data_IF_652402760668
#
_entry.id   IF_652402760668
#
_cell.length_a   1.000
_cell.length_b   1.000
_cell.length_c   1.000
_cell.angle_alpha   90.00
_cell.angle_beta   90.00
_cell.angle_gamma   90.00
#
_symmetry.space_group_name_H-M   'P 1'
#
loop_
_entity.id
_entity.type
_entity.pdbx_description
1 polymer ?
#
# COMPACT_ATOMS: atom_id res chain seq x y z
N UNK A 1 20.10 -16.93 52.69
CA UNK A 1 20.13 -17.04 51.51
C UNK A 1 19.08 -17.58 50.42
N UNK A 2 18.22 -18.51 51.01
CA UNK A 2 16.98 -18.96 50.33
C UNK A 2 16.05 -18.22 50.23
N UNK A 3 15.40 -17.60 50.69
CA UNK A 3 14.41 -16.49 51.26
C UNK A 3 14.34 -15.39 50.10
N UNK A 4 15.74 -14.82 50.04
CA UNK A 4 16.01 -13.46 48.61
C UNK A 4 15.59 -14.44 47.44
N UNK A 5 16.51 -15.51 47.21
CA UNK A 5 15.71 -16.68 45.58
C UNK A 5 14.17 -17.02 45.74
N UNK A 6 13.73 -16.88 46.77
CA UNK A 6 12.10 -17.74 46.61
C UNK A 6 11.17 -16.03 46.08
N UNK A 7 11.65 -14.86 47.11
CA UNK A 7 11.30 -13.44 46.59
C UNK A 7 11.46 -12.85 44.91
N UNK A 8 12.97 -13.27 44.80
CA UNK A 8 12.99 -13.25 43.23
C UNK A 8 11.83 -14.00 42.56
N UNK A 9 11.75 -15.03 42.79
CA UNK A 9 10.86 -15.92 41.73
C UNK A 9 9.77 -15.38 41.84
N UNK A 10 8.96 -15.28 42.94
CA UNK A 10 7.78 -14.39 43.24
C UNK A 10 7.43 -13.35 42.11
N UNK A 11 8.84 -12.60 42.44
CA UNK A 11 8.57 -11.32 41.47
C UNK A 11 8.31 -11.72 39.86
N UNK A 12 8.62 -13.03 39.51
CA UNK A 12 8.25 -13.37 38.28
C UNK A 12 7.06 -14.09 37.79
N UNK A 13 6.37 -14.47 38.99
CA UNK A 13 4.67 -14.79 39.22
C UNK A 13 3.63 -13.60 38.54
N UNK A 14 4.04 -12.37 39.43
CA UNK A 14 3.58 -11.33 39.78
C UNK A 14 3.62 -10.55 38.28
N UNK A 15 4.65 -10.69 37.16
CA UNK A 15 4.98 -9.93 35.74
C UNK A 15 4.48 -11.19 34.72
N UNK A 16 3.73 -12.13 34.85
CA UNK A 16 3.09 -13.25 33.99
C UNK A 16 2.02 -12.88 33.94
N UNK A 17 1.13 -12.13 34.64
CA UNK A 17 -0.03 -11.93 34.55
C UNK A 17 -0.82 -10.94 33.30
N UNK A 18 -0.72 -10.99 32.28
CA UNK A 18 -0.98 -10.28 31.18
C UNK A 18 -2.58 -10.36 30.88
N UNK A 19 -3.32 -9.67 31.06
CA UNK A 19 -4.71 -9.48 30.49
C UNK A 19 -4.96 -9.99 29.00
N UNK A 20 -4.93 -11.17 28.64
CA UNK A 20 -5.29 -11.23 27.23
C UNK A 20 -6.50 -10.33 26.71
N UNK A 21 -6.27 -9.24 26.24
CA UNK A 21 -7.17 -8.72 25.80
C UNK A 21 -7.92 -9.36 24.30
N UNK A 22 -9.27 -10.10 24.35
CA UNK A 22 -9.61 -10.98 23.43
C UNK A 22 -9.06 -9.96 21.66
N UNK A 23 -8.54 -10.96 20.98
CA UNK A 23 -8.69 -10.36 19.90
C UNK A 23 -9.52 -10.34 19.06
N UNK A 24 -10.74 -9.06 18.79
CA UNK A 24 -11.99 -9.14 17.83
C UNK A 24 -11.16 -8.36 16.43
N UNK A 25 -11.83 -8.73 15.74
CA UNK A 25 -11.44 -8.41 14.35
C UNK A 25 -12.14 -7.11 13.73
N UNK A 26 -12.61 -5.85 14.74
CA UNK A 26 -12.10 -4.75 14.65
C UNK A 26 -10.87 -4.07 14.63
N UNK A 27 -10.28 -4.71 15.48
CA UNK A 27 -9.07 -4.54 16.43
C UNK A 27 -8.19 -5.07 15.58
N UNK A 28 -8.05 -5.68 15.08
CA UNK A 28 -6.91 -5.93 13.76
C UNK A 28 -7.31 -5.17 12.54
N UNK A 29 -8.43 -5.15 12.41
CA UNK A 29 -8.60 -4.36 11.16
C UNK A 29 -7.87 -3.00 11.45
N UNK A 30 -8.58 -2.44 12.45
CA UNK A 30 -7.90 -1.16 12.79
C UNK A 30 -6.01 -0.59 12.82
N UNK A 31 -5.32 -1.89 13.67
CA UNK A 31 -3.98 -1.97 13.42
C UNK A 31 -3.44 -1.88 12.12
N UNK A 32 -4.28 -2.67 11.59
CA UNK A 32 -3.49 -2.97 9.95
C UNK A 32 -3.91 -1.51 9.14
N UNK A 33 -4.80 -0.68 9.21
CA UNK A 33 -5.56 0.75 8.99
C UNK A 33 -4.06 1.54 9.11
N UNK A 34 -3.78 1.38 10.71
CA UNK A 34 -3.08 2.48 11.25
C UNK A 34 -1.49 2.25 10.93
N UNK A 35 -0.50 0.88 10.84
CA UNK A 35 0.09 -0.18 10.80
C UNK A 35 0.51 0.50 9.15
N UNK A 36 -0.49 0.43 8.20
CA UNK A 36 -0.02 1.04 6.80
C UNK A 36 -0.68 2.15 6.09
N UNK A 37 -1.20 3.14 7.51
CA UNK A 37 -1.48 4.31 7.10
C UNK A 37 -2.23 4.91 6.07
N UNK A 38 -3.51 3.62 6.07
CA UNK A 38 -4.46 3.72 5.41
C UNK A 38 -5.70 5.04 6.11
N UNK A 39 -5.50 5.59 7.22
CA UNK A 39 -6.20 6.52 7.81
C UNK A 39 -5.90 7.52 7.65
N UNK A 40 -4.22 7.96 6.30
CA UNK A 40 -4.14 9.36 6.14
C UNK A 40 -4.66 9.60 4.38
N UNK A 41 -4.96 11.02 4.83
CA UNK A 41 -5.89 12.02 3.80
C UNK A 41 -4.62 11.86 2.66
N UNK A 42 -3.86 11.89 3.16
CA UNK A 42 -2.45 11.78 1.56
C UNK A 42 -1.37 10.57 1.92
N UNK A 43 -1.41 9.83 0.91
CA UNK A 43 -0.47 9.04 0.71
C UNK A 43 0.20 8.38 -0.41
N UNK A 44 1.25 7.86 -0.34
CA UNK A 44 1.39 7.72 -1.75
C UNK A 44 1.85 5.62 -1.66
N UNK A 45 2.17 4.96 -2.45
CA UNK A 45 2.02 3.47 -2.53
C UNK A 45 3.09 2.95 -3.95
N UNK A 46 3.73 2.40 -3.54
CA UNK A 46 4.97 2.44 -4.86
C UNK A 46 5.16 1.00 -4.45
N UNK A 47 5.10 -0.04 -5.58
CA UNK A 47 5.32 -1.41 -5.63
C UNK A 47 5.88 -1.91 -6.80
N UNK A 48 5.92 -2.95 -7.23
CA UNK A 48 6.87 -3.89 -8.19
C UNK A 48 5.91 -4.91 -8.14
N UNK A 49 5.52 -5.33 -9.40
CA UNK A 49 4.64 -6.42 -9.77
C UNK A 49 4.94 -7.37 -10.69
N UNK A 50 5.43 -7.98 -11.29
CA UNK A 50 5.74 -8.66 -12.35
C UNK A 50 6.57 -7.69 -13.39
N UNK A 51 6.35 -7.54 -14.50
CA UNK A 51 7.12 -6.36 -14.87
C UNK A 51 6.86 -5.15 -14.92
N UNK A 52 6.12 -4.78 -14.02
CA UNK A 52 5.72 -3.62 -14.03
C UNK A 52 5.92 -2.80 -12.39
N UNK A 53 6.39 -1.47 -12.88
CA UNK A 53 6.26 -0.42 -11.03
C UNK A 53 5.09 0.07 -11.00
N UNK A 54 4.35 -0.04 -10.35
CA UNK A 54 3.18 0.82 -10.28
C UNK A 54 3.31 1.54 -8.89
N UNK A 55 2.25 2.41 -9.49
CA UNK A 55 2.47 4.01 -7.74
C UNK A 55 0.95 4.47 -8.21
N UNK A 56 0.48 4.40 -6.53
CA UNK A 56 -0.93 5.29 -6.37
C UNK A 56 -0.25 6.33 -5.49
N UNK A 57 -1.14 7.30 -5.99
CA UNK A 57 -1.02 8.72 -5.19
C UNK A 57 -2.68 9.07 -4.45
N UNK A 58 -2.81 9.28 -3.11
CA UNK A 58 -3.87 9.69 -2.64
C UNK A 58 -3.83 10.96 -1.78
N UNK A 59 -4.70 11.97 -2.17
CA UNK A 59 -5.20 13.48 -1.61
C UNK A 59 -6.42 13.15 -1.59
N UNK A 60 -7.30 14.57 -0.72
CA UNK A 60 -8.45 14.21 -0.20
C UNK A 60 -9.26 14.66 -1.47
N UNK A 61 -9.01 15.08 -2.60
CA UNK A 61 -10.20 15.36 -3.88
C UNK A 61 -9.26 14.73 -4.90
N UNK A 62 -8.25 14.02 -5.03
CA UNK A 62 -6.87 13.98 -6.37
C UNK A 62 -6.98 12.38 -5.89
N UNK A 63 -6.92 11.43 -7.20
CA UNK A 63 -5.75 10.11 -6.91
C UNK A 63 -5.40 10.30 -8.28
N UNK A 64 -4.26 9.85 -8.40
CA UNK A 64 -3.40 9.15 -9.60
C UNK A 64 -2.97 7.62 -9.76
N UNK A 65 -2.87 7.36 -10.52
CA UNK A 65 -2.67 5.30 -10.49
C UNK A 65 -1.41 5.95 -11.83
N UNK A 66 -0.87 5.37 -11.95
CA UNK A 66 0.17 4.91 -12.93
C UNK A 66 0.86 3.50 -12.72
N UNK A 67 1.58 3.26 -13.86
CA UNK A 67 1.96 1.55 -13.61
C UNK A 67 3.18 2.40 -15.28
N UNK A 68 4.59 1.34 -14.91
CA UNK A 68 5.61 1.62 -15.69
C UNK A 68 6.62 0.69 -15.93
N UNK A 69 6.88 0.26 -17.02
CA UNK A 69 8.18 -0.96 -17.33
C UNK A 69 8.83 -0.46 -18.47
N UNK A 70 10.02 -1.14 -18.64
CA UNK A 70 11.20 -1.04 -19.73
C UNK A 70 10.82 -1.99 -20.34
N UNK A 71 10.48 -1.69 -21.49
CA UNK A 71 10.28 -3.08 -22.73
C UNK A 71 11.43 -2.56 -24.13
N UNK A 72 12.32 -4.02 -23.92
CA UNK A 72 13.45 -3.66 -25.07
C UNK A 72 13.88 -1.99 -25.50
N UNK A 73 14.22 -1.60 -23.75
CA UNK A 73 15.16 -0.50 -23.75
C UNK A 73 14.37 0.74 -23.49
N UNK A 74 13.23 0.76 -24.22
CA UNK A 74 11.71 1.53 -24.39
C UNK A 74 11.24 1.64 -22.66
N UNK A 75 10.82 2.90 -22.38
CA UNK A 75 10.08 3.61 -21.48
C UNK A 75 9.19 3.37 -21.63
N UNK A 76 7.74 2.57 -20.93
CA UNK A 76 6.49 3.29 -21.65
C UNK A 76 5.96 3.47 -19.97
N UNK A 77 5.46 4.35 -19.86
CA UNK A 77 4.27 5.32 -18.79
C UNK A 77 2.71 4.94 -18.92
N UNK A 78 2.00 4.40 -18.10
CA UNK A 78 0.69 4.98 -17.99
C UNK A 78 0.29 5.44 -17.00
N UNK A 79 -0.59 6.48 -17.40
CA UNK A 79 -0.69 7.84 -16.05
C UNK A 79 -2.82 7.89 -16.25
N UNK A 80 -3.19 7.47 -15.14
CA UNK A 80 -5.26 8.12 -15.18
C UNK A 80 -4.77 8.46 -13.91
N UNK A 81 -5.71 9.59 -13.93
CA UNK A 81 -6.17 10.78 -12.73
C UNK A 81 -7.99 10.56 -12.36
N UNK A 82 -7.91 11.27 -11.28
CA UNK A 82 -9.33 11.81 -11.19
C UNK A 82 -10.11 12.08 -11.83
N UNK A 83 -9.24 13.41 -12.50
CA UNK A 83 -9.58 14.66 -13.59
C UNK A 83 -9.45 13.95 -15.08
N UNK A 84 -8.56 13.24 -15.28
CA UNK A 84 -8.41 12.77 -17.09
C UNK A 84 -8.33 11.12 -17.49
N UNK A 85 -8.27 10.18 -18.45
CA UNK A 85 -8.50 9.36 -18.61
C UNK A 85 -6.89 9.00 -18.83
N UNK A 86 -6.69 7.60 -19.33
CA UNK A 86 -5.50 7.02 -19.37
C UNK A 86 -4.59 7.87 -20.54
N UNK A 87 -3.27 8.19 -20.08
CA UNK A 87 -3.04 8.85 -20.92
C UNK A 87 -1.32 7.46 -20.96
N UNK A 88 -0.58 7.63 -22.21
CA UNK A 88 0.59 6.68 -21.97
C UNK A 88 1.93 7.74 -22.54
N UNK A 89 2.99 7.33 -22.18
CA UNK A 89 4.55 8.41 -22.79
C UNK A 89 5.26 6.72 -23.08
N UNK A 90 5.82 7.00 -24.34
CA UNK A 90 7.14 5.75 -24.46
C UNK A 90 8.14 7.20 -24.80
N UNK A 91 9.06 7.11 -24.25
CA UNK A 91 10.49 7.98 -24.01
C UNK A 91 10.01 9.49 -23.70
N UNK A 92 9.05 9.01 -22.98
CA UNK A 92 8.92 10.44 -22.31
C UNK A 92 7.33 11.64 -23.54
N UNK A 93 7.44 10.78 -24.53
CA UNK A 93 6.26 11.23 -25.94
C UNK A 93 5.31 10.67 -25.61
N UNK A 94 4.29 11.54 -25.71
CA UNK A 94 3.02 11.31 -25.39
C UNK A 94 2.42 10.30 -26.65
N UNK A 95 1.72 9.23 -26.62
CA UNK A 95 0.81 8.48 -27.74
C UNK A 95 -0.45 7.93 -27.75
N UNK A 96 -1.03 8.00 -29.13
CA UNK A 96 -2.33 7.95 -29.36
C UNK A 96 -2.71 6.43 -28.90
N UNK A 97 -3.47 6.21 -27.66
CA UNK A 97 -4.61 4.93 -27.55
C UNK A 97 -5.51 4.79 -28.32
N UNK A 98 -6.38 3.89 -28.63
CA UNK A 98 -7.43 3.60 -29.32
C UNK A 98 -8.45 4.02 -27.75
N UNK A 99 -9.72 4.12 -27.66
CA UNK A 99 -10.74 4.29 -26.44
C UNK A 99 -10.70 2.80 -26.11
N UNK A 100 -11.02 1.72 -26.79
CA UNK A 100 -10.99 0.64 -26.88
C UNK A 100 -9.24 -0.22 -25.32
N UNK A 101 -8.33 0.41 -25.74
CA UNK A 101 -7.05 -0.15 -25.37
C UNK A 101 -6.79 1.08 -23.85
N UNK A 102 -7.33 2.26 -23.86
CA UNK A 102 -7.73 3.49 -23.19
C UNK A 102 -8.27 3.01 -21.98
N UNK A 103 -9.61 1.85 -22.16
CA UNK A 103 -10.55 1.24 -21.22
C UNK A 103 -9.85 0.39 -20.20
N UNK A 104 -9.77 -0.66 -21.35
CA UNK A 104 -8.75 -1.97 -20.83
C UNK A 104 -7.80 -1.67 -20.21
N UNK A 105 -6.72 -0.53 -20.23
CA UNK A 105 -5.76 -0.29 -19.38
C UNK A 105 -6.12 0.64 -18.08
N UNK A 106 -7.05 1.19 -18.00
CA UNK A 106 -7.25 1.79 -17.39
C UNK A 106 -8.03 1.14 -16.22
N UNK A 107 -8.79 -0.03 -16.56
CA UNK A 107 -9.20 -1.23 -15.96
C UNK A 107 -7.80 -1.89 -14.82
N UNK A 108 -6.91 -2.55 -15.71
CA UNK A 108 -5.73 -2.65 -15.03
C UNK A 108 -4.90 -1.94 -13.93
N UNK A 109 -5.34 -1.18 -14.67
CA UNK A 109 -4.49 -0.18 -13.21
C UNK A 109 -5.12 0.01 -11.77
N UNK A 110 -6.57 0.04 -11.80
CA UNK A 110 -7.33 -0.06 -10.49
C UNK A 110 -7.61 -1.77 -10.90
N UNK A 111 -7.18 -2.66 -10.62
CA UNK A 111 -7.79 -4.02 -10.36
C UNK A 111 -6.03 -4.69 -9.78
#
# INVERSE_FOLDING_TARGET
MFIKKFLFLFCFYLVSCSQIKPINSELIIEKSISAYGWDKKNFSITFDFRDYKYKLIRKPVFFSFQRSKVNEGIAIVDVMTSENKLNRTMEGKSVRLSDSIINLYSNSLNS
#
